data_IF_076145685617
#
_entry.id   IF_076145685617
#
_cell.length_a   1.000
_cell.length_b   1.000
_cell.length_c   1.000
_cell.angle_alpha   90.00
_cell.angle_beta   90.00
_cell.angle_gamma   90.00
#
_symmetry.space_group_name_H-M   'P 1'
#
loop_
_entity.id
_entity.type
_entity.pdbx_description
1 polymer ?
#
# COMPACT_ATOMS: atom_id res chain seq x y z
N UNK A 1 -59.73 -9.00 21.82
CA UNK A 1 -60.25 -7.10 22.44
C UNK A 1 -58.97 -7.13 22.91
N UNK A 2 -58.99 -5.48 22.85
CA UNK A 2 -58.84 -4.73 21.80
C UNK A 2 -57.51 -4.15 21.20
N UNK A 3 -58.06 -2.52 20.39
CA UNK A 3 -56.83 -2.40 20.25
C UNK A 3 -56.89 -0.34 20.62
N UNK A 4 -56.48 0.62 20.01
CA UNK A 4 -56.09 1.61 20.76
C UNK A 4 -57.38 2.97 20.56
N UNK A 5 -56.62 3.82 21.21
CA UNK A 5 -56.27 4.99 20.83
C UNK A 5 -54.75 5.79 21.35
N UNK A 6 -54.08 7.19 21.28
CA UNK A 6 -54.77 8.53 20.12
C UNK A 6 -53.36 8.91 20.54
N UNK A 7 -52.91 9.82 19.01
CA UNK A 7 -52.57 10.91 18.51
C UNK A 7 -51.33 12.01 18.73
N UNK A 8 -51.18 12.25 17.68
CA UNK A 8 -49.46 13.50 17.96
C UNK A 8 -49.46 14.89 18.38
N UNK A 9 -48.52 15.19 18.62
CA UNK A 9 -48.35 16.83 18.59
C UNK A 9 -46.75 17.40 17.83
N UNK A 10 -46.29 18.71 17.74
CA UNK A 10 -45.84 19.27 17.04
C UNK A 10 -44.14 17.99 17.03
N UNK A 11 -43.16 18.56 15.82
CA UNK A 11 -43.22 20.04 14.90
C UNK A 11 -42.42 20.79 15.37
N UNK A 12 -41.24 20.60 15.29
CA UNK A 12 -39.94 22.34 15.73
C UNK A 12 -39.19 22.73 14.65
N UNK A 13 -38.78 23.54 14.09
CA UNK A 13 -37.60 23.78 13.25
C UNK A 13 -36.45 24.41 13.60
N UNK A 14 -35.37 23.68 13.49
CA UNK A 14 -34.02 24.64 13.32
C UNK A 14 -33.59 25.49 11.86
N UNK A 15 -33.16 26.37 12.06
CA UNK A 15 -32.84 27.32 10.35
C UNK A 15 -31.95 27.13 9.55
N UNK A 16 -32.30 27.38 8.31
CA UNK A 16 -30.95 27.04 7.28
C UNK A 16 -29.97 28.31 7.44
N UNK A 17 -28.90 28.66 7.82
CA UNK A 17 -27.87 29.47 8.03
C UNK A 17 -27.58 29.30 6.12
N UNK A 18 -28.03 30.16 5.06
CA UNK A 18 -27.49 30.45 4.18
C UNK A 18 -26.81 31.18 3.85
N UNK A 19 -25.10 31.29 3.80
CA UNK A 19 -24.38 32.40 4.10
C UNK A 19 -23.32 31.66 2.67
N UNK A 20 -22.68 32.76 1.84
CA UNK A 20 -21.68 32.47 0.76
C UNK A 20 -20.08 32.31 0.80
N UNK A 21 -19.28 31.74 0.42
CA UNK A 21 -17.85 32.16 -0.45
C UNK A 21 -16.83 32.13 0.95
N UNK A 22 -16.21 30.46 -0.31
CA UNK A 22 -14.66 31.52 -0.74
C UNK A 22 -14.08 30.26 -1.81
N UNK A 23 -13.96 30.56 -3.04
CA UNK A 23 -13.19 29.83 -3.94
C UNK A 23 -11.91 30.35 -3.69
N UNK A 24 -10.93 29.76 -2.48
CA UNK A 24 -9.15 29.82 -2.54
C UNK A 24 -9.12 28.16 -2.84
N UNK A 25 -8.64 28.02 -4.16
CA UNK A 25 -7.10 28.60 -4.83
C UNK A 25 -6.13 28.30 -4.20
N UNK A 26 -5.59 26.64 -3.83
CA UNK A 26 -4.77 26.16 -4.05
C UNK A 26 -4.05 25.93 -5.24
N UNK A 27 -3.16 26.59 -5.58
CA UNK A 27 -2.20 26.51 -7.17
C UNK A 27 -1.61 25.26 -6.84
N UNK A 28 -2.67 24.54 -7.87
CA UNK A 28 -1.92 23.20 -8.41
C UNK A 28 -0.41 23.95 -9.38
N UNK A 29 1.03 23.48 -8.80
CA UNK A 29 1.49 23.38 -9.05
C UNK A 29 2.42 22.38 -10.36
N UNK A 30 1.76 22.57 -11.66
CA UNK A 30 2.52 22.14 -12.20
C UNK A 30 4.12 22.10 -12.44
N UNK A 31 4.59 21.21 -11.91
CA UNK A 31 6.42 20.98 -12.07
C UNK A 31 6.63 20.69 -13.58
N UNK A 32 6.80 21.30 -14.48
CA UNK A 32 7.32 20.80 -15.72
C UNK A 32 8.57 20.33 -15.66
N UNK A 33 8.32 18.73 -15.59
CA UNK A 33 9.82 18.25 -15.22
C UNK A 33 10.25 16.43 -15.25
N UNK A 34 9.38 16.19 -16.33
CA UNK A 34 9.26 14.57 -16.73
C UNK A 34 11.19 14.78 -17.13
N UNK A 35 12.05 14.58 -16.41
CA UNK A 35 13.48 14.04 -16.38
C UNK A 35 13.17 12.70 -17.78
N UNK A 36 13.11 13.14 -18.96
CA UNK A 36 14.03 11.57 -20.21
C UNK A 36 15.11 11.52 -19.74
N UNK A 37 15.41 10.98 -18.30
CA UNK A 37 16.87 10.09 -18.28
C UNK A 37 16.83 8.52 -19.36
N UNK A 38 17.92 8.73 -19.63
CA UNK A 38 18.33 7.05 -20.27
C UNK A 38 17.61 6.05 -19.29
N UNK A 39 17.59 5.06 -19.99
CA UNK A 39 17.12 3.59 -19.44
C UNK A 39 18.11 2.85 -18.29
N UNK A 40 18.44 3.54 -17.02
CA UNK A 40 19.46 2.99 -16.11
C UNK A 40 18.27 1.83 -15.92
N UNK A 41 19.02 0.36 -15.88
CA UNK A 41 18.64 -0.74 -15.05
C UNK A 41 17.57 -0.69 -13.93
N UNK A 42 16.35 -0.41 -14.59
CA UNK A 42 15.03 -0.31 -13.58
C UNK A 42 14.72 -0.71 -12.51
N UNK A 43 15.53 -0.08 -11.13
CA UNK A 43 15.98 -0.11 -9.92
C UNK A 43 14.32 -0.82 -9.69
N UNK A 44 14.53 -2.19 -8.32
CA UNK A 44 13.90 -2.90 -7.60
C UNK A 44 13.42 -1.93 -6.27
N UNK A 45 14.16 -1.08 -5.90
CA UNK A 45 14.39 -0.45 -4.52
C UNK A 45 14.79 1.13 -5.02
N UNK A 46 13.84 2.47 -4.86
CA UNK A 46 14.05 3.74 -4.41
C UNK A 46 14.41 4.38 -3.53
N UNK A 47 16.31 4.23 -3.52
CA UNK A 47 16.54 4.96 -2.38
C UNK A 47 16.15 6.09 -1.79
N UNK A 48 15.73 7.13 -2.62
CA UNK A 48 14.93 8.12 -1.96
C UNK A 48 13.72 8.04 -1.19
N UNK A 49 12.79 7.07 -1.06
CA UNK A 49 12.16 6.36 -0.13
C UNK A 49 12.43 6.15 0.78
N UNK A 50 13.69 5.69 0.80
CA UNK A 50 14.16 5.27 2.21
C UNK A 50 14.97 6.39 3.04
N UNK A 51 15.61 7.42 2.23
CA UNK A 51 16.40 8.69 2.52
C UNK A 51 15.44 9.51 3.17
N UNK A 52 13.76 9.61 2.48
CA UNK A 52 12.90 10.20 3.02
C UNK A 52 12.24 9.67 4.27
N UNK A 53 12.26 8.42 4.10
CA UNK A 53 12.32 7.52 5.80
C UNK A 53 13.16 7.81 6.82
N UNK A 54 14.53 7.82 6.35
CA UNK A 54 15.94 8.47 7.42
C UNK A 54 15.38 9.65 8.06
N UNK A 55 14.66 10.40 7.10
CA UNK A 55 14.76 11.63 7.51
C UNK A 55 13.40 12.31 8.27
N UNK A 56 12.45 11.52 8.40
CA UNK A 56 11.14 11.48 8.76
C UNK A 56 11.42 10.89 10.84
N UNK A 57 12.60 9.38 10.71
CA UNK A 57 12.63 8.84 11.99
C UNK A 57 13.60 9.32 12.25
N UNK A 58 14.14 10.56 11.97
CA UNK A 58 15.78 11.16 12.27
C UNK A 58 16.75 10.57 12.59
N UNK A 59 17.21 9.52 11.72
CA UNK A 59 18.15 8.65 11.79
C UNK A 59 18.01 7.49 10.95
N UNK A 60 18.76 6.71 10.89
CA UNK A 60 19.09 5.71 9.84
C UNK A 60 18.69 4.44 10.45
N UNK A 61 18.78 4.42 12.12
CA UNK A 61 18.77 3.45 12.68
C UNK A 61 17.11 2.34 12.53
N UNK A 62 15.91 3.29 12.56
CA UNK A 62 14.60 2.56 12.37
C UNK A 62 14.24 2.26 11.71
N UNK A 63 14.48 3.06 10.04
CA UNK A 63 14.78 2.63 8.86
C UNK A 63 15.66 1.73 8.51
N UNK A 64 16.56 1.10 8.47
CA UNK A 64 17.70 0.03 8.71
C UNK A 64 17.03 -0.79 9.48
N UNK A 65 16.15 -0.40 10.54
CA UNK A 65 15.82 -1.72 11.33
C UNK A 65 14.55 -2.47 10.44
N UNK A 66 13.41 -1.72 10.19
CA UNK A 66 12.65 -1.84 8.96
C UNK A 66 13.32 -2.46 8.25
N UNK A 67 14.36 -1.71 7.22
CA UNK A 67 14.63 -3.04 5.85
C UNK A 67 14.87 -3.83 6.42
N UNK A 68 15.68 -4.14 7.12
CA UNK A 68 16.35 -5.32 7.67
C UNK A 68 15.06 -6.72 7.96
N UNK A 69 14.21 -6.27 8.75
CA UNK A 69 12.75 -6.84 9.84
C UNK A 69 11.71 -7.48 7.68
N UNK A 70 11.80 -6.07 7.33
CA UNK A 70 11.08 -6.78 5.89
C UNK A 70 12.39 -7.40 4.83
N UNK A 71 13.30 -7.71 4.62
CA UNK A 71 13.68 -8.74 4.44
C UNK A 71 13.86 -10.02 4.59
N UNK A 72 14.35 -10.52 6.04
CA UNK A 72 13.77 -11.21 6.97
C UNK A 72 12.67 -12.24 6.82
N UNK A 73 11.63 -11.28 6.71
CA UNK A 73 10.12 -11.87 6.81
C UNK A 73 9.67 -11.85 5.80
N UNK A 74 10.42 -11.49 4.51
CA UNK A 74 9.48 -12.17 3.31
C UNK A 74 9.41 -13.72 2.54
N UNK A 75 9.73 -14.18 2.85
CA UNK A 75 9.63 -16.21 2.56
C UNK A 75 8.20 -16.79 3.42
N UNK A 76 8.35 -15.93 4.53
CA UNK A 76 7.13 -16.02 5.69
C UNK A 76 5.98 -15.77 5.21
N UNK A 77 5.91 -14.04 5.06
CA UNK A 77 4.81 -13.34 4.69
C UNK A 77 4.58 -13.82 2.91
N UNK A 78 5.51 -14.46 1.75
CA UNK A 78 4.89 -15.07 0.59
C UNK A 78 4.50 -16.26 0.81
N UNK A 79 5.32 -16.84 1.67
CA UNK A 79 4.26 -18.24 1.60
C UNK A 79 2.76 -18.45 2.51
N UNK A 80 2.39 -17.53 3.27
CA UNK A 80 1.70 -16.98 4.12
C UNK A 80 0.49 -16.60 3.15
N UNK A 81 1.01 -15.77 2.02
CA UNK A 81 -0.06 -15.01 0.74
C UNK A 81 -0.25 -16.52 0.12
N UNK A 82 0.76 -17.35 -0.32
CA UNK A 82 0.09 -18.36 -1.28
C UNK A 82 -0.29 -19.07 -1.08
N UNK A 83 -0.96 -19.70 0.31
CA UNK A 83 -1.36 -20.10 1.20
C UNK A 83 -3.09 -19.69 0.99
N UNK A 84 -3.06 -18.37 1.66
CA UNK A 84 -4.29 -17.98 1.59
C UNK A 84 -4.55 -17.93 0.20
N UNK A 85 -4.29 -17.50 -0.64
CA UNK A 85 -4.41 -17.42 -2.80
C UNK A 85 -5.32 -18.80 -3.01
N UNK A 86 -3.69 -19.89 -2.44
CA UNK A 86 -4.68 -21.65 -2.87
C UNK A 86 -6.22 -22.05 -2.13
N UNK A 87 -5.60 -21.59 -0.45
CA UNK A 87 -7.07 -21.89 0.26
C UNK A 87 -8.25 -21.23 -0.43
N UNK A 88 -8.22 -20.04 -1.79
CA UNK A 88 -9.25 -19.28 -1.52
C UNK A 88 -9.63 -18.48 -0.34
N UNK A 89 -9.04 -18.11 0.70
CA UNK A 89 -9.51 -17.34 2.04
C UNK A 89 -9.11 -15.97 1.33
N UNK A 90 -10.48 -15.15 1.06
CA UNK A 90 -10.22 -13.84 0.41
C UNK A 90 -9.94 -13.03 1.69
N UNK A 91 -10.34 -13.15 2.32
CA UNK A 91 -9.92 -12.41 3.67
C UNK A 91 -8.45 -12.67 4.48
N UNK A 92 -7.91 -13.57 4.73
CA UNK A 92 -6.34 -14.06 5.26
C UNK A 92 -5.71 -13.57 3.83
N UNK A 93 -5.75 -13.37 2.58
CA UNK A 93 -5.10 -13.32 0.86
C UNK A 93 -5.72 -11.86 0.93
N UNK A 94 -6.57 -10.87 1.74
CA UNK A 94 -6.39 -9.14 1.74
C UNK A 94 -5.37 -8.66 2.22
N UNK A 95 -5.33 -9.18 3.60
CA UNK A 95 -4.62 -8.86 4.87
C UNK A 95 -3.38 -8.98 4.68
N UNK A 96 -2.90 -10.14 3.96
CA UNK A 96 -1.63 -10.65 3.80
C UNK A 96 -1.11 -9.27 2.12
N UNK A 97 -1.52 -9.51 1.29
CA UNK A 97 -1.61 -8.51 -0.08
C UNK A 97 -1.15 -6.93 0.64
N UNK A 98 -2.32 -6.16 1.56
CA UNK A 98 -2.15 -5.22 1.96
C UNK A 98 -1.22 -5.00 3.33
N UNK A 99 -1.15 -5.82 3.74
CA UNK A 99 0.64 -5.91 4.71
C UNK A 99 1.59 -6.19 3.62
N UNK A 100 1.85 -6.70 3.00
CA UNK A 100 3.07 -6.92 1.89
C UNK A 100 3.13 -5.52 0.81
N UNK A 101 1.44 -4.88 0.23
CA UNK A 101 1.90 -3.45 -0.70
C UNK A 101 2.52 -2.40 0.44
N UNK A 102 2.07 -2.22 1.71
CA UNK A 102 2.29 -1.25 2.46
C UNK A 102 3.95 -1.55 3.10
N UNK A 103 4.40 -2.76 3.41
CA UNK A 103 5.70 -2.84 3.57
C UNK A 103 6.68 -2.44 2.40
N UNK A 104 6.38 -3.32 1.18
CA UNK A 104 7.42 -3.16 -0.37
C UNK A 104 6.97 -1.52 -0.37
N UNK A 105 6.24 -0.83 -0.27
CA UNK A 105 6.25 0.38 -0.36
C UNK A 105 7.15 1.63 0.14
N UNK A 106 6.89 1.34 1.75
CA UNK A 106 7.94 1.41 2.65
C UNK A 106 9.54 1.40 2.58
N UNK A 107 10.03 0.36 2.14
CA UNK A 107 11.42 0.06 1.57
C UNK A 107 11.97 0.40 -0.13
N UNK A 108 10.87 1.58 -0.48
CA UNK A 108 11.24 1.88 -2.02
C UNK A 108 10.98 0.57 -2.84
N UNK A 109 10.29 -0.73 -2.52
CA UNK A 109 9.72 -1.45 -3.40
C UNK A 109 8.35 -1.46 -4.16
N UNK A 110 8.40 0.16 -4.74
CA UNK A 110 7.09 0.76 -5.57
C UNK A 110 6.73 -0.55 -6.70
N UNK A 111 7.80 -0.86 -7.28
CA UNK A 111 7.81 -2.16 -8.55
C UNK A 111 6.92 -3.41 -8.25
N UNK A 112 6.54 -3.64 -6.48
CA UNK A 112 6.43 -4.84 -5.74
C UNK A 112 4.99 -4.63 -5.62
N UNK A 113 4.93 -3.19 -4.81
CA UNK A 113 3.86 -2.75 -3.91
C UNK A 113 2.66 -2.88 -5.07
N UNK A 114 2.68 -1.96 -6.75
CA UNK A 114 1.74 -1.71 -7.51
C UNK A 114 1.50 -3.09 -8.05
N UNK A 115 2.51 -4.69 -8.06
CA UNK A 115 1.88 -5.55 -8.21
C UNK A 115 0.80 -6.67 -7.32
N UNK A 116 1.45 -5.92 -5.93
CA UNK A 116 0.61 -6.50 -4.91
C UNK A 116 -0.44 -5.84 -5.02
N UNK A 117 -0.75 -4.48 -5.62
CA UNK A 117 -2.02 -3.83 -5.70
C UNK A 117 -2.99 -4.45 -6.68
N UNK A 118 -2.45 -5.00 -8.28
CA UNK A 118 -3.10 -5.44 -9.04
C UNK A 118 -3.56 -7.01 -8.17
N UNK A 119 -2.80 -8.06 -7.60
CA UNK A 119 -3.42 -9.04 -6.79
C UNK A 119 -4.20 -8.68 -5.52
N UNK A 120 -4.13 -7.51 -5.20
CA UNK A 120 -5.49 -6.74 -4.22
C UNK A 120 -6.34 -6.68 -5.08
N UNK A 121 -6.74 -5.89 -6.28
CA UNK A 121 -7.98 -5.82 -7.23
C UNK A 121 -8.34 -7.16 -7.52
N UNK A 122 -8.01 -8.17 -8.01
CA UNK A 122 -7.61 -9.35 -8.81
C UNK A 122 -8.97 -10.21 -7.63
N UNK A 123 -8.56 -10.19 -6.63
CA UNK A 123 -9.02 -11.01 -5.11
C UNK A 123 -10.29 -10.07 -4.96
N UNK A 124 -10.12 -8.92 -4.47
CA UNK A 124 -11.53 -8.44 -4.47
C UNK A 124 -12.55 -8.85 -5.74
N UNK A 125 -12.02 -8.84 -6.30
CA UNK A 125 -12.65 -9.63 -7.54
C UNK A 125 -13.74 -10.83 -7.39
N UNK A 126 -12.67 -11.51 -6.62
CA UNK A 126 -12.67 -13.15 -6.77
C UNK A 126 -12.38 -13.90 -7.57
N UNK A 127 -11.47 -13.83 -8.46
CA UNK A 127 -10.78 -14.20 -9.48
C UNK A 127 -9.42 -14.87 -8.93
N UNK A 128 -9.36 -15.95 -8.14
CA UNK A 128 -8.43 -16.65 -7.73
C UNK A 128 -7.86 -17.47 -9.03
N UNK A 129 -8.04 -17.49 -9.98
CA UNK A 129 -7.19 -18.35 -10.89
C UNK A 129 -6.02 -17.14 -11.75
N UNK A 130 -6.79 -15.78 -11.72
CA UNK A 130 -5.78 -14.68 -12.33
C UNK A 130 -4.99 -14.85 -11.22
N UNK A 131 -5.47 -14.56 -9.75
CA UNK A 131 -4.62 -14.39 -8.97
C UNK A 131 -3.89 -15.11 -8.15
N UNK A 132 -3.33 -16.32 -8.73
CA UNK A 132 -2.60 -17.65 -9.06
C UNK A 132 -1.70 -16.94 -10.13
N UNK A 133 -1.74 -16.78 -11.08
CA UNK A 133 -0.97 -16.20 -11.96
C UNK A 133 -0.13 -15.33 -11.92
N UNK A 134 -0.43 -14.08 -10.85
CA UNK A 134 0.32 -13.19 -10.50
C UNK A 134 1.34 -13.65 -9.58
N UNK A 135 0.53 -14.17 -8.48
CA UNK A 135 1.81 -14.86 -7.50
C UNK A 135 3.13 -15.00 -7.91
N UNK A 136 3.53 -15.72 -9.28
CA UNK A 136 4.78 -16.49 -9.82
C UNK A 136 5.69 -14.95 -10.15
N UNK A 137 4.94 -13.21 -10.66
CA UNK A 137 5.50 -12.60 -11.02
C UNK A 137 5.67 -11.71 -9.45
N UNK A 138 4.93 -11.99 -8.27
CA UNK A 138 4.87 -11.18 -7.31
C UNK A 138 6.48 -11.43 -6.54
N UNK A 139 6.71 -13.22 -6.85
CA UNK A 139 7.49 -14.30 -6.27
C UNK A 139 8.89 -13.16 -7.06
N UNK A 140 9.20 -13.21 -7.96
CA UNK A 140 10.31 -12.75 -8.96
C UNK A 140 10.65 -11.25 -8.48
N UNK A 141 9.67 -10.59 -8.21
CA UNK A 141 9.72 -8.90 -8.29
C UNK A 141 10.12 -9.01 -6.41
N UNK A 142 9.77 -9.82 -5.71
CA UNK A 142 9.96 -9.45 -3.89
C UNK A 142 11.45 -10.17 -3.83
N UNK A 143 11.84 -11.41 -4.84
CA UNK A 143 13.59 -11.58 -4.58
C UNK A 143 14.50 -10.35 -5.58
N UNK A 144 13.89 -9.77 -6.38
CA UNK A 144 14.78 -9.03 -6.93
C UNK A 144 14.93 -7.59 -6.14
N UNK A 145 13.75 -7.18 -4.99
CA UNK A 145 13.72 -5.82 -4.28
C UNK A 145 14.63 -6.20 -3.17
N UNK A 146 14.46 -7.64 -3.04
CA UNK A 146 15.35 -8.09 -1.41
C UNK A 146 16.40 -8.15 -1.90
N UNK A 147 17.50 -8.66 -2.70
CA UNK A 147 18.45 -8.70 -3.44
C UNK A 147 19.12 -7.29 -3.30
N UNK A 148 18.16 -6.30 -4.35
CA UNK A 148 18.89 -4.88 -3.81
C UNK A 148 18.60 -3.88 -2.75
N UNK A 149 17.79 -4.31 -2.13
CA UNK A 149 17.44 -3.82 -0.99
C UNK A 149 18.66 -3.97 0.55
N UNK A 150 18.85 -5.33 0.25
CA UNK A 150 20.29 -5.86 1.19
C UNK A 150 22.18 -5.39 0.46
N UNK A 151 21.85 -4.87 -0.60
CA UNK A 151 23.44 -5.04 -1.89
C UNK A 151 23.29 -3.87 -1.52
N UNK A 152 22.51 -2.58 -1.71
CA UNK A 152 22.56 -1.05 -1.75
C UNK A 152 22.00 -0.21 -0.35
N UNK A 153 21.40 -0.90 0.36
CA UNK A 153 20.61 -0.35 1.59
C UNK A 153 21.49 -0.97 3.09
N UNK A 154 21.23 -2.17 2.98
CA UNK A 154 21.45 -2.39 4.47
C UNK A 154 22.88 -3.10 4.70
N UNK A 155 23.78 -3.21 3.35
CA UNK A 155 25.53 -3.11 3.28
C UNK A 155 25.86 -1.76 3.80
N UNK A 156 25.10 -0.48 3.61
CA UNK A 156 25.74 0.90 3.21
C UNK A 156 25.94 1.09 5.10
N UNK A 157 25.24 -0.10 6.18
CA UNK A 157 25.64 0.17 7.34
C UNK A 157 25.50 -1.22 7.84
N UNK A 158 26.44 -1.84 7.62
CA UNK A 158 26.55 -3.37 8.01
C UNK A 158 28.68 -3.48 8.83
#
# INVERSE_FOLDING_TARGET
MDSPPITSSSGGVPAEPSAAGSAAGVKGGVHPGVPTAGAEPARWVQPEILAELEAELNGPELALGFARDYAALWDQRFSRLTAAITGQDRAAALDAIISLRIASAMVGGVRLATLAQALEHTVRGSDFAQAHQLLAGLADHGVRTIAELQSTYIQKYS
#
